data_IF_545709106131
#
_entry.id   IF_545709106131
#
_cell.length_a   1.000
_cell.length_b   1.000
_cell.length_c   1.000
_cell.angle_alpha   90.00
_cell.angle_beta   90.00
_cell.angle_gamma   90.00
#
_symmetry.space_group_name_H-M   'P 1'
#
loop_
_entity.id
_entity.type
_entity.pdbx_description
1 polymer ?
#
# COMPACT_ATOMS: atom_id res chain seq x y z
N UNK A 1 -16.29 41.09 6.27
CA UNK A 1 -15.41 40.35 5.63
C UNK A 1 -15.35 40.78 4.25
N UNK A 2 -14.35 41.68 3.95
CA UNK A 2 -14.46 42.35 2.21
C UNK A 2 -15.15 41.05 1.13
N UNK A 3 -15.57 41.25 0.01
CA UNK A 3 -16.59 40.72 -1.01
C UNK A 3 -15.70 39.55 -1.27
N UNK A 4 -14.26 39.89 -1.42
CA UNK A 4 -13.44 39.45 -2.37
C UNK A 4 -13.05 37.86 -1.44
N UNK A 5 -12.89 38.30 -0.20
CA UNK A 5 -12.48 36.91 0.83
C UNK A 5 -14.11 35.70 1.47
N UNK A 6 -15.02 36.24 0.54
CA UNK A 6 -15.92 35.70 0.65
C UNK A 6 -15.90 34.50 -0.88
N UNK A 7 -15.21 35.44 -2.18
CA UNK A 7 -15.53 34.46 -3.06
C UNK A 7 -13.93 33.67 -2.84
N UNK A 8 -13.16 33.99 -2.28
CA UNK A 8 -11.80 32.82 -1.89
C UNK A 8 -12.32 31.63 -1.16
N UNK A 9 -12.97 32.02 0.04
CA UNK A 9 -13.46 30.77 0.80
C UNK A 9 -14.34 29.97 -0.06
N UNK A 10 -15.36 30.39 -0.87
CA UNK A 10 -16.54 29.81 -1.38
C UNK A 10 -15.70 28.84 -2.55
N UNK A 11 -14.50 29.13 -2.88
CA UNK A 11 -13.92 28.31 -4.23
C UNK A 11 -13.30 27.38 -3.61
N UNK A 12 -12.44 27.57 -2.34
CA UNK A 12 -11.16 27.32 -1.46
C UNK A 12 -11.71 25.54 -0.55
N UNK A 13 -12.53 26.18 -0.15
CA UNK A 13 -12.80 25.27 0.88
C UNK A 13 -14.00 24.24 0.48
N UNK A 14 -14.46 24.40 -0.60
CA UNK A 14 -15.45 23.46 -1.46
C UNK A 14 -14.08 22.10 -1.98
N UNK A 15 -13.18 22.69 -2.68
CA UNK A 15 -11.86 22.38 -3.23
C UNK A 15 -11.22 21.20 -2.56
N UNK A 16 -10.90 22.16 -1.16
CA UNK A 16 -10.22 21.78 -0.29
C UNK A 16 -11.00 20.37 0.66
N UNK A 17 -11.91 20.48 0.54
CA UNK A 17 -13.29 19.30 1.48
C UNK A 17 -12.79 17.99 0.32
N UNK A 18 -13.40 18.06 -1.03
CA UNK A 18 -13.37 17.25 -1.72
C UNK A 18 -12.10 16.65 -1.73
N UNK A 19 -11.26 17.33 -2.29
CA UNK A 19 -9.24 16.78 -2.08
C UNK A 19 -9.09 15.92 -0.88
N UNK A 20 -9.54 16.05 0.58
CA UNK A 20 -9.56 15.74 1.73
C UNK A 20 -10.33 14.33 1.37
N UNK A 21 -11.78 14.49 1.07
CA UNK A 21 -12.64 12.84 1.04
C UNK A 21 -11.65 12.33 0.23
N UNK A 22 -11.42 12.49 -1.20
CA UNK A 22 -11.02 11.53 -1.96
C UNK A 22 -9.87 11.37 -1.59
N UNK A 23 -8.90 11.93 -1.11
CA UNK A 23 -7.37 11.26 -0.65
C UNK A 23 -7.84 10.15 0.72
N UNK A 24 -8.71 10.55 1.41
CA UNK A 24 -9.32 9.59 2.73
C UNK A 24 -9.64 8.43 2.06
N UNK A 25 -10.57 8.20 1.18
CA UNK A 25 -11.01 7.33 0.47
C UNK A 25 -10.11 6.92 -0.35
N UNK A 26 -8.58 7.26 -1.06
CA UNK A 26 -7.85 6.59 -1.59
C UNK A 26 -6.69 5.87 -0.86
N UNK A 27 -6.84 6.60 0.11
CA UNK A 27 -5.51 5.63 1.08
C UNK A 27 -6.31 4.86 1.85
N UNK A 28 -7.26 4.67 2.20
CA UNK A 28 -8.49 3.75 3.01
C UNK A 28 -8.29 2.64 1.88
N UNK A 29 -8.46 2.30 0.25
CA UNK A 29 -8.57 1.75 -0.14
C UNK A 29 -7.57 0.73 -0.38
N UNK A 30 -5.91 2.00 -0.64
CA UNK A 30 -4.92 1.53 -0.87
C UNK A 30 -4.41 0.71 0.41
N UNK A 31 -4.75 0.95 1.42
CA UNK A 31 -4.33 0.10 2.65
C UNK A 31 -5.28 -1.14 2.46
N UNK A 32 -6.31 -1.43 2.29
CA UNK A 32 -7.58 -2.39 2.33
C UNK A 32 -6.86 -3.22 1.03
N UNK A 33 -6.62 -2.81 -0.20
CA UNK A 33 -5.80 -3.65 -0.68
C UNK A 33 -4.87 -4.24 -0.87
N UNK A 34 -3.86 -3.43 -0.27
CA UNK A 34 -2.18 -3.83 0.08
C UNK A 34 -2.18 -4.99 0.86
N UNK A 35 -3.05 -4.87 2.02
CA UNK A 35 -3.23 -6.12 3.57
C UNK A 35 -3.81 -7.53 2.27
N UNK A 36 -5.25 -7.23 1.39
CA UNK A 36 -5.09 -8.26 1.05
C UNK A 36 -4.15 -9.43 -0.28
N UNK A 37 -3.59 -7.86 -0.88
CA UNK A 37 -2.63 -8.30 -1.59
C UNK A 37 -1.41 -8.98 -0.92
N UNK A 38 -1.15 -8.84 -0.07
CA UNK A 38 0.20 -9.63 0.93
C UNK A 38 0.01 -10.88 1.44
N UNK A 39 -1.73 -11.34 2.07
CA UNK A 39 -2.16 -12.43 2.20
C UNK A 39 -2.26 -13.10 1.53
N UNK A 40 -3.00 -12.99 0.10
CA UNK A 40 -2.79 -13.62 -1.09
C UNK A 40 -1.55 -14.08 -1.92
N UNK A 41 -0.34 -12.83 -1.65
CA UNK A 41 1.03 -13.61 -1.50
C UNK A 41 1.47 -14.52 -1.25
N UNK A 42 0.63 -14.13 0.30
CA UNK A 42 1.70 -15.42 1.71
C UNK A 42 1.14 -16.68 1.26
N UNK A 43 -0.56 -16.93 0.80
CA UNK A 43 -1.05 -18.20 0.60
C UNK A 43 -0.36 -18.85 -1.01
N UNK A 44 -0.18 -17.58 -1.70
CA UNK A 44 0.31 -18.50 -2.91
C UNK A 44 1.83 -19.21 -2.84
N UNK A 45 2.44 -18.14 -2.00
CA UNK A 45 3.94 -19.23 -1.59
C UNK A 45 3.26 -20.20 -0.60
N UNK A 46 2.96 -20.08 0.15
CA UNK A 46 2.61 -21.53 0.81
C UNK A 46 1.80 -22.66 0.20
N UNK A 47 1.43 -22.48 -0.48
CA UNK A 47 0.61 -23.11 -1.29
C UNK A 47 1.46 -23.92 -2.77
N UNK A 48 2.63 -23.20 -2.95
CA UNK A 48 3.52 -23.27 -4.15
C UNK A 48 4.38 -24.47 -3.22
N UNK A 49 4.88 -24.24 -1.91
CA UNK A 49 5.55 -25.01 -1.37
C UNK A 49 5.02 -26.42 -1.11
N UNK A 50 3.88 -25.69 -1.06
CA UNK A 50 3.30 -27.55 -0.34
C UNK A 50 2.87 -28.18 -1.18
N UNK A 51 2.81 -28.12 -2.52
CA UNK A 51 2.95 -28.67 -3.86
C UNK A 51 4.36 -29.59 -3.77
N UNK A 52 5.31 -28.68 -3.96
CA UNK A 52 6.64 -28.74 -3.88
C UNK A 52 6.84 -29.94 -3.09
N UNK A 53 6.53 -30.08 -2.09
CA UNK A 53 6.52 -31.16 -0.89
C UNK A 53 6.12 -32.31 -1.45
N UNK A 54 4.51 -32.27 -1.47
CA UNK A 54 3.97 -33.11 -1.90
C UNK A 54 4.96 -33.56 -2.94
N UNK A 55 5.29 -33.07 -4.21
CA UNK A 55 6.19 -33.58 -5.85
C UNK A 55 7.06 -34.47 -5.40
N UNK A 56 7.97 -34.17 -3.82
CA UNK A 56 9.21 -34.37 -3.51
C UNK A 56 8.79 -36.09 -3.00
N UNK A 57 7.68 -36.06 -1.82
CA UNK A 57 7.82 -37.25 -1.78
C UNK A 57 7.18 -37.78 -2.20
N UNK A 58 6.27 -38.04 -3.41
CA UNK A 58 5.65 -38.75 -4.72
C UNK A 58 6.93 -39.37 -5.20
N UNK A 59 8.02 -38.51 -5.62
CA UNK A 59 9.37 -38.55 -6.74
C UNK A 59 9.70 -40.00 -5.58
N UNK A 60 10.27 -39.35 -4.04
CA UNK A 60 10.82 -40.27 -3.09
C UNK A 60 9.95 -42.03 -3.16
N UNK A 61 8.50 -41.81 -3.40
CA UNK A 61 8.20 -43.27 -3.52
C UNK A 61 8.42 -43.54 -4.46
N UNK A 62 8.31 -43.10 -5.93
CA UNK A 62 8.48 -43.57 -7.34
C UNK A 62 10.14 -44.12 -7.27
N UNK A 63 10.81 -43.67 -6.50
CA UNK A 63 12.48 -44.17 -6.21
C UNK A 63 12.49 -45.01 -5.93
N UNK A 64 11.63 -45.44 -4.48
CA UNK A 64 11.97 -46.94 -4.07
C UNK A 64 10.95 -47.56 -4.40
N UNK A 65 9.72 -47.48 -5.18
CA UNK A 65 8.71 -48.00 -5.91
C UNK A 65 9.20 -49.49 -6.57
N UNK A 66 10.41 -49.72 -7.13
CA UNK A 66 10.96 -50.88 -7.61
C UNK A 66 11.47 -51.90 -6.65
N UNK A 67 12.12 -51.34 -5.30
CA UNK A 67 12.69 -52.14 -4.23
C UNK A 67 11.23 -52.65 -3.38
N UNK A 68 10.36 -51.67 -3.03
CA UNK A 68 9.13 -51.88 -2.61
C UNK A 68 7.98 -52.60 -2.58
N UNK A 69 8.08 -53.20 -4.31
CA UNK A 69 7.34 -54.08 -4.67
C UNK A 69 7.54 -55.35 -5.29
N UNK A 70 9.14 -55.38 -4.94
CA UNK A 70 9.94 -56.58 -5.50
C UNK A 70 9.56 -57.70 -4.78
N UNK A 71 8.53 -58.88 -5.25
CA UNK A 71 8.51 -60.23 -5.03
C UNK A 71 9.95 -61.03 -4.35
N UNK A 72 11.44 -60.64 -4.95
CA UNK A 72 12.05 -61.62 -4.92
C UNK A 72 12.68 -61.21 -3.68
N UNK A 73 12.95 -59.72 -2.90
CA UNK A 73 13.34 -59.56 -1.96
C UNK A 73 13.17 -60.19 -0.78
N UNK A 74 13.35 -60.63 0.32
CA UNK A 74 12.96 -59.95 1.51
C UNK A 74 12.66 -59.21 1.92
N UNK A 75 11.50 -59.01 3.12
CA UNK A 75 11.13 -57.89 3.33
C UNK A 75 12.21 -57.16 4.23
N UNK A 76 12.71 -57.58 5.08
CA UNK A 76 14.10 -56.84 5.86
C UNK A 76 15.13 -56.31 4.92
N UNK A 77 15.46 -57.20 3.93
CA UNK A 77 16.51 -56.52 2.85
C UNK A 77 15.62 -55.40 2.28
N UNK A 78 14.16 -55.63 1.82
CA UNK A 78 13.75 -53.83 0.95
C UNK A 78 13.66 -52.91 2.11
N UNK A 79 13.24 -53.07 3.24
CA UNK A 79 13.31 -52.35 4.05
C UNK A 79 14.99 -51.31 4.56
N UNK A 80 15.61 -52.61 4.38
CA UNK A 80 17.34 -51.92 4.78
C UNK A 80 17.63 -50.38 3.35
N UNK A 81 17.16 -51.35 2.23
CA UNK A 81 17.78 -50.61 1.28
C UNK A 81 17.08 -49.22 1.00
N UNK A 82 15.25 -49.03 1.09
CA UNK A 82 14.81 -48.21 1.14
C UNK A 82 15.18 -46.91 2.39
N UNK A 83 15.79 -47.78 3.29
CA UNK A 83 15.91 -46.61 4.22
C UNK A 83 17.47 -45.82 4.07
N UNK A 84 18.17 -46.63 3.12
CA UNK A 84 19.41 -46.36 2.56
C UNK A 84 19.40 -45.47 1.48
N UNK A 85 18.65 -45.61 0.73
CA UNK A 85 17.56 -44.24 -0.61
C UNK A 85 17.12 -42.84 0.72
N UNK A 86 16.57 -43.30 1.11
CA UNK A 86 16.02 -42.03 2.01
C UNK A 86 17.06 -41.10 2.60
N UNK A 87 17.80 -42.03 3.55
CA UNK A 87 18.73 -41.43 4.32
C UNK A 87 19.52 -40.46 3.12
N UNK A 88 19.47 -40.90 1.61
CA UNK A 88 20.93 -39.91 0.97
C UNK A 88 19.93 -38.82 0.19
N UNK A 89 18.66 -38.99 0.16
CA UNK A 89 17.61 -38.28 -0.51
C UNK A 89 17.71 -36.82 -0.24
N UNK A 90 18.75 -35.76 -0.96
CA UNK A 90 18.51 -34.25 -0.37
C UNK A 90 18.09 -33.48 -1.61
N UNK A 91 17.50 -32.54 -1.26
CA UNK A 91 17.42 -31.81 -2.02
C UNK A 91 17.47 -29.65 -1.64
N UNK A 92 17.12 -28.34 -2.38
CA UNK A 92 17.15 -27.32 -2.00
C UNK A 92 18.93 -26.82 -2.16
N UNK A 93 19.12 -25.84 -2.27
CA UNK A 93 20.36 -25.07 -2.64
C UNK A 93 21.47 -25.32 -1.12
N UNK A 94 21.31 -24.81 -0.03
CA UNK A 94 22.07 -25.56 0.67
C UNK A 94 21.92 -27.18 1.69
N UNK A 95 21.46 -27.69 1.01
CA UNK A 95 20.72 -29.11 1.31
C UNK A 95 19.87 -29.11 2.65
N UNK A 96 19.31 -27.83 2.94
CA UNK A 96 18.60 -28.26 3.75
C UNK A 96 16.72 -29.12 3.80
N UNK A 97 16.73 -29.26 2.50
CA UNK A 97 15.62 -30.45 2.27
C UNK A 97 16.45 -31.97 2.45
N UNK A 98 15.48 -32.45 3.28
CA UNK A 98 15.43 -33.84 3.54
C UNK A 98 14.52 -34.81 3.90
N UNK A 99 15.01 -36.05 3.79
CA UNK A 99 13.44 -37.20 4.25
C UNK A 99 14.21 -37.84 5.89
N UNK A 100 12.56 -38.40 6.14
CA UNK A 100 12.48 -39.13 7.53
C UNK A 100 11.56 -40.00 7.27
N UNK A 101 12.04 -41.07 8.28
CA UNK A 101 10.48 -41.85 8.16
C UNK A 101 10.69 -42.57 9.38
N UNK A 102 9.32 -42.76 9.90
CA UNK A 102 8.69 -42.84 10.96
C UNK A 102 7.50 -44.53 10.87
N UNK A 103 7.94 -45.14 11.82
CA UNK A 103 7.02 -46.18 11.82
C UNK A 103 5.71 -46.15 12.67
N UNK A 104 4.87 -46.59 12.56
CA UNK A 104 3.34 -46.34 12.80
C UNK A 104 3.18 -46.04 14.64
N UNK A 105 4.17 -46.58 15.34
CA UNK A 105 4.26 -45.93 16.58
C UNK A 105 5.01 -44.80 17.25
N UNK A 106 5.80 -44.15 16.33
CA UNK A 106 6.56 -43.20 16.31
C UNK A 106 7.56 -42.94 16.11
N UNK A 107 8.54 -44.27 16.16
CA UNK A 107 10.22 -44.59 16.15
C UNK A 107 10.53 -44.34 15.33
N UNK A 108 11.17 -43.59 14.87
CA UNK A 108 12.33 -42.89 14.33
C UNK A 108 12.72 -43.96 13.09
N UNK A 109 12.62 -44.11 12.20
CA UNK A 109 13.31 -45.51 11.02
C UNK A 109 14.69 -44.70 9.92
N UNK A 110 14.64 -42.99 10.04
CA UNK A 110 15.60 -42.84 9.05
C UNK A 110 15.57 -40.93 9.49
N UNK A 111 16.90 -40.10 9.63
CA UNK A 111 17.06 -39.24 10.04
C UNK A 111 18.25 -38.82 9.66
N UNK A 112 18.34 -38.29 8.79
CA UNK A 112 20.15 -37.85 7.73
C UNK A 112 20.70 -37.05 8.57
N UNK A 113 20.16 -36.06 9.10
CA UNK A 113 20.75 -34.90 9.48
C UNK A 113 20.93 -35.18 11.48
N UNK A 114 19.97 -35.85 11.99
CA UNK A 114 20.12 -35.92 13.59
C UNK A 114 20.29 -37.55 13.51
N UNK A 115 21.36 -38.26 13.37
CA UNK A 115 21.07 -40.02 13.41
C UNK A 115 20.94 -40.51 15.14
N UNK A 116 21.38 -39.94 15.74
CA UNK A 116 20.55 -40.00 17.12
C UNK A 116 19.54 -40.56 17.18
N UNK A 117 18.70 -39.43 16.86
CA UNK A 117 17.36 -40.19 16.86
C UNK A 117 16.79 -41.09 16.49
N UNK A 118 17.52 -41.81 15.58
CA UNK A 118 17.06 -43.47 14.79
C UNK A 118 17.16 -44.28 15.43
N UNK A 119 15.78 -45.02 15.51
CA UNK A 119 15.49 -45.97 16.78
C UNK A 119 14.92 -45.17 18.42
N UNK A 120 14.74 -44.37 18.29
CA UNK A 120 14.00 -43.39 19.34
C UNK A 120 12.53 -43.47 18.76
N UNK A 121 11.82 -43.48 19.83
CA UNK A 121 10.12 -43.63 19.78
C UNK A 121 9.90 -41.96 20.68
N UNK A 122 9.33 -40.77 19.35
CA UNK A 122 9.59 -39.38 19.41
C UNK A 122 7.91 -39.13 19.21
N UNK A 123 6.93 -39.78 19.74
CA UNK A 123 5.64 -39.74 19.43
C UNK A 123 4.75 -38.43 20.13
N UNK A 124 5.92 -38.60 21.42
CA UNK A 124 5.57 -37.30 22.44
C UNK A 124 6.38 -36.15 22.13
N UNK A 125 7.44 -36.18 21.01
CA UNK A 125 8.52 -34.94 21.11
C UNK A 125 7.24 -33.81 21.13
N UNK A 126 7.83 -32.46 21.79
CA UNK A 126 6.91 -30.84 21.61
C UNK A 126 8.09 -30.47 20.58
N UNK A 127 7.44 -29.31 20.03
CA UNK A 127 8.15 -28.32 19.80
C UNK A 127 8.58 -27.39 20.93
N UNK A 128 8.77 -25.85 20.61
CA UNK A 128 9.14 -24.93 20.99
C UNK A 128 7.68 -24.62 21.62
N UNK A 129 6.63 -25.02 21.20
CA UNK A 129 5.20 -23.95 20.89
C UNK A 129 4.70 -25.26 22.01
N UNK A 130 4.90 -26.41 21.74
CA UNK A 130 3.73 -27.34 22.38
C UNK A 130 3.32 -27.77 21.70
N UNK A 131 3.64 -28.49 20.32
CA UNK A 131 2.92 -29.30 19.77
C UNK A 131 3.91 -30.41 19.40
N UNK A 132 2.69 -31.70 19.33
CA UNK A 132 3.31 -32.89 19.37
C UNK A 132 3.41 -33.26 17.66
N UNK A 133 4.51 -32.57 17.22
CA UNK A 133 5.03 -32.86 15.56
C UNK A 133 4.74 -34.21 15.11
N UNK A 134 5.38 -35.56 15.12
CA UNK A 134 5.52 -36.42 15.02
C UNK A 134 3.85 -36.99 15.06
N UNK A 135 3.10 -37.22 15.87
CA UNK A 135 2.22 -37.45 15.91
C UNK A 135 1.04 -36.63 15.17
N UNK A 136 0.83 -35.30 15.09
CA UNK A 136 0.33 -34.88 13.62
C UNK A 136 0.71 -35.36 12.38
N UNK A 137 2.24 -35.48 12.00
CA UNK A 137 2.45 -35.74 11.36
C UNK A 137 2.16 -37.37 10.51
N UNK A 138 2.15 -38.38 11.33
CA UNK A 138 1.48 -39.75 11.47
C UNK A 138 -0.06 -39.56 11.34
N UNK A 139 -1.17 -38.96 12.70
CA UNK A 139 -2.08 -38.46 11.71
C UNK A 139 -2.57 -38.17 10.59
N UNK A 140 -1.54 -37.13 9.68
CA UNK A 140 -1.51 -36.61 8.37
C UNK A 140 -1.85 -37.76 7.48
N UNK A 141 -0.55 -38.57 7.61
CA UNK A 141 -0.11 -39.47 7.07
C UNK A 141 -1.06 -40.50 6.65
N UNK A 142 -1.71 -40.88 7.80
CA UNK A 142 -2.76 -42.19 7.69
C UNK A 142 -3.89 -41.82 7.07
N UNK A 143 -4.15 -40.59 7.03
CA UNK A 143 -5.28 -39.88 6.55
C UNK A 143 -5.23 -39.52 4.75
N UNK A 144 -4.32 -40.15 4.13
CA UNK A 144 -4.20 -39.96 2.45
C UNK A 144 -3.12 -39.03 2.41
N UNK A 145 -2.20 -38.38 3.22
CA UNK A 145 -1.47 -37.29 3.59
C UNK A 145 -1.86 -36.37 3.63
N UNK A 146 -0.80 -35.13 3.97
CA UNK A 146 -0.96 -33.88 4.49
C UNK A 146 0.45 -33.22 5.03
N UNK A 147 0.16 -31.97 5.15
CA UNK A 147 0.74 -30.93 5.89
C UNK A 147 1.16 -30.72 7.04
N UNK A 148 1.86 -30.36 7.96
CA UNK A 148 1.99 -29.87 9.17
C UNK A 148 3.13 -28.68 9.28
N UNK A 149 2.61 -27.62 10.13
CA UNK A 149 4.03 -26.89 10.52
C UNK A 149 4.53 -26.94 11.47
N UNK A 150 5.51 -26.87 12.30
CA UNK A 150 6.24 -26.75 13.54
C UNK A 150 7.25 -26.18 13.23
N UNK A 151 8.08 -26.16 14.82
CA UNK A 151 9.33 -25.09 14.56
C UNK A 151 10.40 -26.66 14.88
N UNK A 152 11.10 -26.45 14.24
CA UNK A 152 12.65 -27.68 14.07
C UNK A 152 14.05 -26.56 13.46
N UNK A 153 15.02 -27.52 13.87
CA UNK A 153 15.90 -27.27 13.96
C UNK A 153 16.82 -26.97 12.52
N UNK A 154 16.89 -25.92 12.01
CA UNK A 154 17.33 -26.19 10.27
C UNK A 154 19.03 -26.31 10.12
N UNK A 155 19.22 -27.00 9.78
CA UNK A 155 20.81 -27.61 9.47
C UNK A 155 22.08 -26.49 9.07
N UNK A 156 21.33 -25.58 8.06
CA UNK A 156 22.78 -24.75 8.17
C UNK A 156 22.26 -23.94 8.70
N UNK A 157 21.98 -23.34 9.78
CA UNK A 157 21.55 -21.89 10.73
C UNK A 157 21.70 -22.73 12.22
N UNK A 158 21.70 -23.87 12.21
CA UNK A 158 21.50 -24.34 13.70
C UNK A 158 20.13 -24.00 14.53
N UNK A 159 19.66 -22.85 13.80
CA UNK A 159 18.47 -21.79 14.41
C UNK A 159 16.81 -23.19 14.42
N UNK A 160 16.32 -22.64 15.12
CA UNK A 160 14.91 -23.54 15.37
C UNK A 160 14.16 -22.03 14.80
N UNK A 161 13.53 -22.81 13.32
CA UNK A 161 12.72 -21.91 12.68
C UNK A 161 11.27 -22.98 12.25
N UNK A 162 10.35 -21.91 11.54
CA UNK A 162 9.30 -22.65 10.85
C UNK A 162 9.80 -23.65 10.21
N UNK A 163 9.27 -25.12 10.16
CA UNK A 163 9.39 -26.12 8.85
C UNK A 163 7.70 -26.52 8.30
N UNK A 164 7.70 -26.05 7.27
CA UNK A 164 6.31 -26.86 7.01
C UNK A 164 6.90 -27.87 6.25
N UNK A 165 5.79 -29.15 6.75
CA UNK A 165 6.37 -31.04 6.36
C UNK A 165 5.43 -30.91 5.66
N UNK A 166 5.42 -32.28 4.62
CA UNK A 166 4.18 -33.04 3.73
C UNK A 166 4.56 -34.45 4.50
N UNK A 167 3.61 -35.58 4.47
CA UNK A 167 3.80 -36.84 5.19
C UNK A 167 3.07 -37.26 4.29
N UNK A 168 3.14 -38.74 3.52
CA UNK A 168 2.49 -39.87 3.33
C UNK A 168 2.86 -41.51 3.71
N UNK A 169 1.66 -42.08 3.60
CA UNK A 169 1.75 -43.64 4.28
C UNK A 169 2.08 -44.45 3.19
N UNK A 170 3.01 -45.22 3.99
CA UNK A 170 3.70 -46.54 2.99
C UNK A 170 3.04 -47.79 3.40
N UNK A 171 1.82 -48.20 3.20
CA UNK A 171 0.75 -48.82 3.24
C UNK A 171 1.22 -50.52 3.96
N UNK A 172 2.02 -51.20 2.62
CA UNK A 172 2.72 -52.76 3.23
C UNK A 172 3.94 -52.39 4.13
N UNK A 173 4.14 -51.85 4.78
CA UNK A 173 5.30 -51.69 5.71
C UNK A 173 4.83 -50.87 7.14
N UNK A 174 3.39 -49.93 6.81
CA UNK A 174 3.18 -49.23 7.67
C UNK A 174 3.90 -47.85 8.39
N UNK A 175 4.81 -47.72 6.96
CA UNK A 175 5.74 -46.54 7.73
C UNK A 175 4.76 -45.24 7.09
N UNK A 176 5.53 -43.86 7.91
CA UNK A 176 5.25 -42.62 6.91
C UNK A 176 6.53 -41.85 6.97
N UNK A 177 6.71 -42.05 5.36
CA UNK A 177 7.58 -40.64 4.54
C UNK A 177 7.21 -39.49 4.50
N UNK A 178 8.41 -38.82 5.00
CA UNK A 178 8.08 -37.22 4.69
C UNK A 178 9.10 -36.70 4.38
N UNK A 179 8.98 -35.25 4.38
CA UNK A 179 10.09 -34.12 3.76
C UNK A 179 9.64 -32.91 4.16
N UNK A 180 10.10 -31.88 4.52
CA UNK A 180 9.92 -30.25 4.65
C UNK A 180 10.74 -29.62 4.55
N UNK A 181 10.27 -27.98 4.17
CA UNK A 181 10.86 -27.16 3.79
C UNK A 181 10.85 -26.04 4.96
N UNK A 182 11.43 -25.38 5.63
CA UNK A 182 11.86 -24.03 6.00
C UNK A 182 11.28 -23.12 5.73
N UNK A 183 10.65 -22.11 5.76
CA UNK A 183 9.54 -21.39 5.37
C UNK A 183 9.60 -19.88 6.03
N UNK A 184 10.89 -19.77 6.97
CA UNK A 184 11.29 -18.19 7.74
C UNK A 184 11.61 -17.33 6.00
N UNK A 185 12.11 -17.95 4.84
CA UNK A 185 12.11 -17.27 3.66
C UNK A 185 10.88 -16.11 3.50
N UNK A 186 9.68 -17.02 3.81
CA UNK A 186 8.13 -16.62 3.71
C UNK A 186 7.60 -15.07 3.98
N UNK A 187 8.14 -15.44 5.54
CA UNK A 187 7.70 -14.50 6.48
C UNK A 187 8.74 -13.18 6.16
N UNK A 188 10.25 -13.31 5.74
CA UNK A 188 11.43 -12.06 5.28
C UNK A 188 10.46 -11.45 3.79
N UNK A 189 10.00 -12.28 2.84
CA UNK A 189 9.31 -11.92 1.48
C UNK A 189 8.09 -11.23 1.55
N UNK A 190 6.91 -11.60 2.71
CA UNK A 190 6.33 -10.49 3.17
C UNK A 190 6.37 -9.92 3.49
N UNK A 191 7.37 -10.00 4.94
CA UNK A 191 7.46 -8.30 5.48
C UNK A 191 8.40 -7.60 4.45
N UNK A 192 9.24 -7.91 3.54
CA UNK A 192 9.35 -6.72 2.02
C UNK A 192 8.33 -6.25 1.54
N UNK A 193 7.01 -6.94 1.25
CA UNK A 193 6.63 -6.56 0.27
C UNK A 193 5.34 -5.58 0.85
N UNK A 194 4.94 -5.95 2.00
CA UNK A 194 4.34 -4.94 3.35
C UNK A 194 5.22 -4.34 3.28
N UNK A 195 6.44 -3.57 3.70
CA UNK A 195 7.34 -2.54 3.87
C UNK A 195 7.06 -1.44 2.46
N UNK A 196 7.32 -2.45 1.40
CA UNK A 196 7.35 -1.59 -0.53
C UNK A 196 5.70 -1.07 -0.50
N UNK A 197 4.45 -1.64 0.07
CA UNK A 197 3.39 -1.21 0.09
C UNK A 197 3.13 -0.10 0.81
N UNK A 198 3.72 -0.07 2.23
CA UNK A 198 3.26 1.07 2.75
C UNK A 198 4.31 2.10 2.46
N UNK A 199 5.42 2.12 1.89
CA UNK A 199 6.63 3.19 1.51
C UNK A 199 5.56 3.85 -0.29
N UNK A 200 4.76 3.03 -0.94
CA UNK A 200 4.36 3.43 -1.55
C UNK A 200 3.06 4.46 -1.27
N UNK A 201 2.01 3.91 -0.25
CA UNK A 201 0.93 4.70 0.43
C UNK A 201 1.61 5.82 1.26
N UNK A 202 2.76 5.98 1.69
CA UNK A 202 3.67 7.30 2.37
C UNK A 202 3.69 8.08 1.21
N UNK A 203 4.33 7.53 0.26
CA UNK A 203 4.73 8.65 -0.85
C UNK A 203 3.60 9.29 -1.44
N UNK A 204 2.27 8.71 -1.98
CA UNK A 204 1.53 8.72 -2.41
C UNK A 204 0.66 10.13 -1.65
N UNK A 205 0.79 9.96 -0.27
CA UNK A 205 0.14 10.48 0.71
C UNK A 205 0.61 11.83 0.52
N UNK A 206 2.18 11.89 0.95
CA UNK A 206 2.95 12.94 0.12
C UNK A 206 3.01 13.94 -0.86
N UNK A 207 2.91 13.46 -1.82
CA UNK A 207 2.39 13.81 -3.31
C UNK A 207 0.97 14.58 -3.31
N UNK A 208 0.12 13.87 -2.70
CA UNK A 208 -0.87 14.71 -2.04
C UNK A 208 -1.20 16.18 -1.46
N UNK A 209 -0.49 15.80 -0.63
CA UNK A 209 0.00 17.71 0.23
C UNK A 209 0.47 18.33 -0.42
N UNK A 210 1.46 18.03 -1.48
CA UNK A 210 2.22 18.67 -2.45
C UNK A 210 1.23 19.48 -3.07
N UNK A 211 0.53 18.89 -3.97
CA UNK A 211 -0.03 19.14 -5.45
C UNK A 211 -1.38 20.16 -4.36
N UNK A 212 -2.04 19.87 -3.17
CA UNK A 212 -2.71 20.39 -2.77
C UNK A 212 -2.39 21.88 -2.28
N UNK A 213 -0.89 22.09 -1.74
CA UNK A 213 -0.48 23.29 -1.20
C UNK A 213 -0.27 23.61 -2.60
N UNK A 214 0.44 23.16 -3.76
CA UNK A 214 0.39 24.33 -5.18
C UNK A 214 -0.75 24.55 -5.45
N UNK A 215 -1.43 24.18 -5.56
CA UNK A 215 -2.99 24.19 -6.21
C UNK A 215 -3.22 25.45 -4.94
N UNK A 216 -3.37 25.32 -3.72
CA UNK A 216 -3.80 26.94 -2.86
C UNK A 216 -2.91 28.29 -3.28
N UNK A 217 -1.34 27.69 -3.52
CA UNK A 217 -0.38 28.61 -3.80
C UNK A 217 -0.89 29.18 -5.53
N UNK A 218 -1.44 28.55 -5.83
CA UNK A 218 -2.00 29.06 -7.46
C UNK A 218 -3.44 29.80 -7.46
N UNK A 219 -4.20 29.51 -6.47
CA UNK A 219 -5.60 30.03 -6.48
C UNK A 219 -5.41 31.61 -5.61
N UNK A 220 -4.24 31.83 -4.97
CA UNK A 220 -3.76 32.70 -3.91
C UNK A 220 -3.45 34.08 -4.95
N UNK A 221 -2.53 33.54 -5.95
CA UNK A 221 -1.65 34.23 -7.11
C UNK A 221 -2.64 34.28 -7.50
N UNK A 222 -3.43 33.65 -8.47
CA UNK A 222 -4.90 33.97 -9.50
C UNK A 222 -5.10 35.33 -8.79
N UNK A 223 -6.20 35.52 -7.41
CA UNK A 223 -6.58 36.10 -6.76
C UNK A 223 -6.48 37.11 -6.52
N UNK A 224 -4.90 37.21 -6.19
CA UNK A 224 -4.14 38.46 -6.04
C UNK A 224 -4.19 39.35 -7.34
N UNK A 225 -3.14 38.87 -8.55
CA UNK A 225 -3.54 39.32 -9.66
C UNK A 225 -4.73 40.10 -10.04
N UNK A 226 -5.62 39.37 -9.80
CA UNK A 226 -7.08 40.02 -10.25
C UNK A 226 -7.36 41.02 -9.39
N UNK A 227 -7.49 40.82 -7.87
CA UNK A 227 -7.81 42.42 -7.36
C UNK A 227 -6.87 43.35 -7.72
N UNK A 228 -5.31 43.27 -8.09
CA UNK A 228 -4.40 44.29 -8.04
C UNK A 228 -5.13 45.02 -9.22
N UNK A 229 -5.62 44.31 -10.48
CA UNK A 229 -6.07 44.28 -11.72
C UNK A 229 -7.61 45.67 -11.52
N UNK A 230 -8.66 44.80 -10.68
CA UNK A 230 -9.26 45.58 -10.69
C UNK A 230 -9.44 46.73 -9.84
N UNK A 231 -8.29 47.15 -8.51
CA UNK A 231 -8.07 48.48 -8.14
C UNK A 231 -7.15 49.40 -9.03
N UNK A 232 -6.46 48.79 -9.85
CA UNK A 232 -5.97 49.67 -11.22
C UNK A 232 -7.26 49.88 -11.67
N UNK A 233 -8.04 49.54 -12.07
CA UNK A 233 -9.26 50.27 -13.02
C UNK A 233 -10.32 50.90 -12.41
N UNK A 234 -10.48 50.71 -11.06
CA UNK A 234 -11.07 51.30 -10.10
C UNK A 234 -10.39 53.11 -10.20
N UNK A 235 -9.33 52.96 -10.00
CA UNK A 235 -8.45 54.27 -9.98
C UNK A 235 -8.37 55.04 -11.03
N UNK A 236 -8.49 54.21 -12.43
CA UNK A 236 -8.65 55.06 -13.51
C UNK A 236 -9.87 55.98 -13.77
N UNK A 237 -10.88 54.86 -13.36
CA UNK A 237 -12.18 55.30 -13.14
C UNK A 237 -12.58 56.29 -12.22
N UNK A 238 -11.99 56.61 -11.52
CA UNK A 238 -11.97 57.85 -10.48
C UNK A 238 -11.53 58.73 -10.86
N UNK A 239 -9.93 58.77 -11.91
CA UNK A 239 -9.35 60.18 -12.03
C UNK A 239 -10.08 60.64 -12.86
N UNK A 240 -10.36 59.45 -14.43
CA UNK A 240 -11.17 60.70 -15.16
C UNK A 240 -13.07 60.83 -14.95
N UNK A 241 -13.75 60.22 -13.73
CA UNK A 241 -14.66 60.85 -13.17
C UNK A 241 -14.38 62.49 -12.46
N UNK A 242 -13.32 62.19 -11.79
CA UNK A 242 -12.70 63.37 -10.87
C UNK A 242 -12.33 64.72 -12.18
N UNK A 243 -11.61 64.00 -13.17
CA UNK A 243 -11.18 64.88 -14.37
C UNK A 243 -12.50 65.73 -15.04
N UNK A 244 -13.56 65.41 -15.56
CA UNK A 244 -14.65 65.18 -16.13
C UNK A 244 -15.63 66.23 -15.26
N UNK A 245 -15.61 66.15 -14.07
CA UNK A 245 -16.13 67.02 -12.72
C UNK A 245 -15.87 68.28 -12.54
N UNK A 246 -14.36 68.51 -12.68
CA UNK A 246 -13.30 69.94 -12.62
C UNK A 246 -13.76 70.22 -13.85
N UNK A 247 -13.92 69.89 -15.24
CA UNK A 247 -14.04 70.36 -15.99
C UNK A 247 -15.33 71.24 -15.95
N UNK A 248 -16.52 69.90 -15.76
CA UNK A 248 -17.86 70.51 -15.83
C UNK A 248 -18.21 71.83 -15.12
N UNK A 249 -17.36 71.61 -13.84
CA UNK A 249 -17.35 73.23 -12.77
C UNK A 249 -16.61 74.44 -13.86
N UNK A 250 -15.80 74.06 -14.13
CA UNK A 250 -14.81 74.98 -15.46
C UNK A 250 -16.10 75.63 -16.20
N UNK A 251 -16.51 74.62 -16.92
CA UNK A 251 -17.54 75.19 -17.79
C UNK A 251 -18.67 76.09 -17.48
N UNK A 252 -19.27 75.55 -16.63
CA UNK A 252 -20.44 76.18 -15.87
C UNK A 252 -20.08 77.35 -14.84
N UNK A 253 -18.78 77.59 -14.69
CA UNK A 253 -18.45 79.16 -14.33
C UNK A 253 -18.21 79.68 -14.99
N UNK A 254 -17.37 79.65 -16.34
CA UNK A 254 -17.40 80.68 -17.94
C UNK A 254 -19.18 80.72 -18.08
N UNK A 255 -20.13 79.78 -18.18
CA UNK A 255 -21.46 79.90 -18.22
C UNK A 255 -22.10 80.94 -17.57
N UNK A 256 -21.68 80.82 -15.90
CA UNK A 256 -22.18 82.12 -15.13
C UNK A 256 -21.77 83.37 -15.53
N UNK A 257 -20.68 83.27 -15.44
CA UNK A 257 -19.72 84.34 -15.78
C UNK A 257 -20.22 85.48 -17.11
N UNK A 258 -20.50 84.46 -18.14
CA UNK A 258 -21.46 85.07 -19.21
C UNK A 258 -22.66 85.61 -18.99
N UNK A 259 -23.64 84.74 -18.60
CA UNK A 259 -24.75 85.52 -18.12
C UNK A 259 -24.62 86.74 -17.14
N UNK A 260 -23.57 86.72 -15.98
CA UNK A 260 -23.57 87.94 -15.33
C UNK A 260 -22.99 89.19 -16.17
N UNK A 261 -21.99 88.53 -16.90
CA UNK A 261 -21.42 90.10 -18.04
C UNK A 261 -22.53 90.68 -18.70
N UNK A 262 -23.44 89.11 -19.39
CA UNK A 262 -24.51 90.00 -20.25
C UNK A 262 -25.61 90.48 -19.68
N UNK A 263 -26.10 90.28 -18.43
CA UNK A 263 -27.16 90.98 -17.39
C UNK A 263 -26.88 92.28 -16.68
N UNK A 264 -25.40 92.31 -16.54
CA UNK A 264 -24.78 93.98 -16.07
C UNK A 264 -25.14 94.57 -17.15
N UNK A 265 -24.25 94.10 -18.19
CA UNK A 265 -24.36 95.11 -19.34
C UNK A 265 -25.82 95.52 -20.09
N UNK A 266 -26.84 94.72 -19.40
CA UNK A 266 -28.47 94.82 -20.07
C UNK A 266 -28.83 96.17 -18.95
N UNK A 267 -28.33 95.74 -18.09
CA UNK A 267 -28.92 96.93 -16.69
C UNK A 267 -28.17 97.93 -16.61
N UNK A 268 -26.99 97.87 -16.93
CA UNK A 268 -26.00 99.55 -17.56
C UNK A 268 -27.03 100.06 -18.70
N UNK A 269 -26.84 99.41 -19.64
CA UNK A 269 -28.03 100.06 -20.92
C UNK A 269 -28.77 100.43 -20.54
N UNK A 270 -30.02 99.79 -19.97
CA UNK A 270 -31.09 100.39 -19.00
C UNK A 270 -31.29 101.58 -18.09
N UNK A 271 -30.48 101.31 -17.33
CA UNK A 271 -30.09 102.46 -16.72
C UNK A 271 -29.62 103.65 -17.68
N UNK A 272 -28.51 103.50 -18.48
CA UNK A 272 -28.16 105.23 -19.28
C UNK A 272 -29.45 105.30 -20.15
N UNK A 273 -30.42 104.30 -20.67
CA UNK A 273 -31.71 104.97 -21.24
C UNK A 273 -32.51 105.50 -20.66
N UNK A 274 -32.69 104.96 -19.35
CA UNK A 274 -33.49 106.25 -18.07
C UNK A 274 -32.81 107.51 -17.90
N UNK A 275 -31.57 106.86 -17.70
CA UNK A 275 -30.76 108.94 -17.40
C UNK A 275 -30.79 109.30 -18.80
N UNK A 276 -30.89 108.97 -19.91
CA UNK A 276 -30.93 110.30 -21.25
C UNK A 276 -32.65 110.51 -21.32
N UNK A 277 -33.27 109.43 -21.01
CA UNK A 277 -35.31 109.89 -20.60
C UNK A 277 -35.56 111.08 -19.57
N UNK A 278 -34.42 111.03 -18.34
CA UNK A 278 -34.82 112.24 -17.50
C UNK A 278 -33.97 113.23 -18.09
N UNK A 279 -33.40 113.47 -18.63
CA UNK A 279 -32.77 114.96 -18.80
C UNK A 279 -32.80 115.52 -20.28
N UNK A 280 -33.84 114.94 -20.35
CA UNK A 280 -34.98 115.87 -21.85
C UNK A 280 -36.21 116.12 -21.21
#
# INVERSE_FOLDING_TARGET
MPLQAKLILLSLVPLLLVTAITSWISIYQAQTLGKKEVELFRAGLIKSKETALKDSVDLAFDAISHIYNDPNLSEEVAKQEVKQIIDKLRYGTEGDGYFFAYDETGVNLVHPIIPELVGQNLIDIQDENGDFLIAALLHQARNGGGYHEYLWQKPSSGESVPKLSYAAWLDKWNWMIGTGLYIEDISKEVARLQSEINKNIETTFFTVIVIMIVTVAVIVVITLAVNLHEHKLADRSLKELAHKTVMFQEDEKKHLARELHDGINQLLVSSKCHLELLSN
#
